data_IF_644240735763
#
_entry.id   IF_644240735763
#
_cell.length_a   1.000
_cell.length_b   1.000
_cell.length_c   1.000
_cell.angle_alpha   90.00
_cell.angle_beta   90.00
_cell.angle_gamma   90.00
#
_symmetry.space_group_name_H-M   'P 1'
#
loop_
_entity.id
_entity.type
_entity.pdbx_description
1 polymer ?
#
# COMPACT_ATOMS: atom_id res chain seq x y z
N UNK A 1 -53.02 65.99 -2.39
CA UNK A 1 -53.51 64.63 -3.18
C UNK A 1 -52.53 63.17 -2.48
N UNK A 2 -52.90 62.43 -1.81
CA UNK A 2 -51.88 61.44 -1.45
C UNK A 2 -53.11 60.16 -1.63
N UNK A 3 -52.46 59.05 -2.30
CA UNK A 3 -53.72 58.28 -2.01
C UNK A 3 -52.56 56.58 -1.95
N UNK A 4 -52.75 55.40 -1.10
CA UNK A 4 -51.87 54.79 0.00
C UNK A 4 -51.49 53.61 -1.15
N UNK A 5 -50.66 53.39 -0.93
CA UNK A 5 -50.04 51.82 -1.34
C UNK A 5 -51.26 50.29 -1.08
N UNK A 6 -51.45 49.57 -1.70
CA UNK A 6 -51.85 48.42 -1.41
C UNK A 6 -51.18 46.93 -2.22
N UNK A 7 -50.46 46.21 -1.05
CA UNK A 7 -49.49 45.41 -1.75
C UNK A 7 -50.73 44.19 -1.21
N UNK A 8 -51.55 43.77 -2.87
CA UNK A 8 -52.26 42.38 -2.62
C UNK A 8 -51.10 40.91 -3.07
N UNK A 9 -50.44 40.24 -2.01
CA UNK A 9 -49.94 38.89 -2.44
C UNK A 9 -50.96 38.43 -3.21
N UNK A 10 -50.31 37.81 -4.29
CA UNK A 10 -51.08 36.39 -5.05
C UNK A 10 -50.36 35.48 -4.99
N UNK A 11 -50.50 34.25 -3.70
CA UNK A 11 -49.51 32.92 -4.04
C UNK A 11 -50.15 32.23 -5.62
N UNK A 12 -48.81 32.62 -5.96
CA UNK A 12 -49.24 31.31 -7.18
C UNK A 12 -48.22 30.00 -7.34
N UNK A 13 -48.85 28.98 -6.95
CA UNK A 13 -47.93 27.36 -6.58
C UNK A 13 -47.57 27.01 -7.93
N UNK A 14 -46.05 27.81 -7.95
CA UNK A 14 -45.22 26.58 -9.06
C UNK A 14 -45.08 25.30 -9.09
N UNK A 15 -46.17 24.35 -9.15
CA UNK A 15 -45.57 22.84 -9.27
C UNK A 15 -44.77 23.12 -10.35
N UNK A 16 -43.11 22.91 -9.94
CA UNK A 16 -42.24 22.37 -10.56
C UNK A 16 -42.13 20.64 -11.22
N UNK A 17 -42.63 20.30 -11.87
CA UNK A 17 -42.18 19.41 -12.56
C UNK A 17 -40.87 18.84 -13.32
N UNK A 18 -39.83 18.55 -12.58
CA UNK A 18 -38.65 18.49 -13.13
C UNK A 18 -38.66 17.04 -13.61
N UNK A 19 -38.86 17.16 -14.83
CA UNK A 19 -38.66 15.98 -15.90
C UNK A 19 -37.17 15.53 -15.41
N UNK A 20 -36.83 14.61 -14.76
CA UNK A 20 -35.54 14.03 -14.91
C UNK A 20 -35.58 13.46 -15.70
N UNK A 21 -34.69 13.27 -16.81
CA UNK A 21 -33.90 12.71 -17.79
C UNK A 21 -33.19 11.99 -16.82
N UNK A 22 -33.12 10.59 -16.72
CA UNK A 22 -32.13 9.69 -15.98
C UNK A 22 -31.17 9.72 -17.48
N UNK A 23 -29.82 10.70 -17.49
CA UNK A 23 -29.56 10.64 -18.44
C UNK A 23 -28.26 9.57 -17.57
N UNK A 24 -28.04 8.13 -17.93
CA UNK A 24 -27.18 7.36 -18.05
C UNK A 24 -26.17 8.15 -18.74
N UNK A 25 -24.96 8.40 -17.61
CA UNK A 25 -24.27 8.71 -17.79
C UNK A 25 -23.27 7.38 -17.92
N UNK A 26 -23.23 7.08 -19.24
CA UNK A 26 -21.87 6.38 -19.81
C UNK A 26 -20.99 6.98 -19.81
N UNK A 27 -20.24 6.95 -18.55
CA UNK A 27 -19.08 6.88 -18.42
C UNK A 27 -18.27 6.55 -19.17
N UNK A 28 -18.62 6.08 -20.75
CA UNK A 28 -17.44 5.83 -21.37
C UNK A 28 -16.36 5.77 -20.81
N UNK A 29 -15.49 4.71 -20.62
CA UNK A 29 -13.79 4.34 -20.09
C UNK A 29 -12.97 5.82 -20.19
N UNK A 30 -12.73 7.04 -19.47
CA UNK A 30 -11.89 8.05 -19.76
C UNK A 30 -10.62 7.19 -20.89
N UNK A 31 -10.51 7.47 -22.29
CA UNK A 31 -9.58 7.11 -23.20
C UNK A 31 -8.64 6.72 -22.12
N UNK A 32 -8.43 5.28 -22.08
CA UNK A 32 -6.92 4.69 -21.67
C UNK A 32 -5.74 5.93 -21.38
N UNK A 33 -5.80 6.57 -20.39
CA UNK A 33 -4.48 7.28 -20.47
C UNK A 33 -3.62 7.11 -21.43
N UNK A 34 -3.00 7.39 -22.40
CA UNK A 34 -1.94 6.68 -23.74
C UNK A 34 -0.55 6.42 -22.49
N UNK A 35 0.02 4.93 -22.70
CA UNK A 35 1.04 4.70 -21.53
C UNK A 35 1.73 5.89 -21.22
N UNK A 36 1.91 6.06 -19.92
CA UNK A 36 2.57 7.67 -19.78
C UNK A 36 4.16 6.89 -19.09
N UNK A 37 4.85 7.28 -19.86
CA UNK A 37 6.39 7.76 -19.37
C UNK A 37 6.52 7.19 -17.92
N UNK A 38 5.53 7.47 -16.83
CA UNK A 38 6.07 7.21 -15.73
C UNK A 38 5.69 5.87 -15.11
N UNK A 39 5.68 4.58 -15.61
CA UNK A 39 5.80 3.08 -15.37
C UNK A 39 7.04 3.15 -15.24
N UNK A 40 7.76 3.06 -14.37
CA UNK A 40 8.71 2.37 -14.08
C UNK A 40 9.05 0.53 -14.89
N UNK A 41 10.08 0.49 -15.21
CA UNK A 41 10.31 -0.42 -16.64
C UNK A 41 10.95 -1.78 -15.89
N UNK A 42 11.19 -1.61 -14.50
CA UNK A 42 12.05 -3.12 -14.22
C UNK A 42 11.47 -3.44 -12.56
N UNK A 43 10.19 -3.74 -12.45
CA UNK A 43 10.01 -4.58 -11.04
C UNK A 43 10.30 -6.32 -11.00
N UNK A 44 11.63 -6.39 -10.57
CA UNK A 44 11.72 -7.71 -10.43
C UNK A 44 10.61 -8.05 -8.98
N UNK A 45 10.89 -9.87 -8.67
CA UNK A 45 10.83 -10.52 -8.40
C UNK A 45 11.63 -11.22 -8.03
N UNK A 46 11.75 -11.21 -6.58
CA UNK A 46 12.41 -11.84 -5.73
C UNK A 46 11.92 -12.87 -4.69
N UNK A 47 12.86 -13.54 -4.07
CA UNK A 47 12.21 -14.27 -3.16
C UNK A 47 13.20 -13.94 -1.78
N UNK A 48 13.22 -14.46 -0.38
CA UNK A 48 13.61 -14.70 0.80
C UNK A 48 13.69 -15.69 1.78
N UNK A 49 14.15 -16.34 1.92
CA UNK A 49 13.82 -17.50 2.84
C UNK A 49 13.81 -17.47 3.77
N UNK A 50 12.93 -17.41 5.03
CA UNK A 50 12.62 -17.55 6.01
C UNK A 50 11.99 -18.08 7.16
N UNK A 51 12.33 -17.82 8.85
CA UNK A 51 11.97 -18.87 9.14
C UNK A 51 10.44 -18.70 9.77
N UNK A 52 9.71 -19.76 9.79
CA UNK A 52 8.45 -20.16 10.22
C UNK A 52 8.30 -19.26 11.49
N UNK A 53 9.30 -19.32 12.60
CA UNK A 53 8.78 -19.05 13.88
C UNK A 53 10.14 -18.31 14.27
N UNK A 54 10.26 -17.25 14.33
CA UNK A 54 11.54 -16.42 14.63
C UNK A 54 11.69 -16.33 16.02
N UNK A 55 10.54 -16.57 17.14
CA UNK A 55 10.97 -16.67 18.72
C UNK A 55 11.01 -17.50 19.44
N UNK A 56 10.72 -18.82 18.20
CA UNK A 56 11.36 -20.36 18.78
C UNK A 56 12.90 -20.54 18.19
N UNK A 57 13.71 -20.38 19.04
CA UNK A 57 15.21 -20.84 18.65
C UNK A 57 15.18 -22.22 18.09
N UNK A 58 14.93 -23.57 18.46
CA UNK A 58 14.96 -24.75 18.29
C UNK A 58 13.84 -24.69 16.73
N UNK A 59 13.60 -24.04 16.45
CA UNK A 59 12.09 -24.26 15.30
C UNK A 59 13.23 -24.05 14.39
N UNK A 60 14.08 -24.89 13.04
CA UNK A 60 14.48 -24.45 12.00
C UNK A 60 13.67 -24.60 10.95
N UNK A 61 12.65 -24.53 11.26
CA UNK A 61 12.02 -24.69 9.76
C UNK A 61 11.59 -23.21 9.12
N UNK A 62 12.01 -23.50 7.72
CA UNK A 62 11.59 -22.27 6.66
C UNK A 62 10.94 -22.59 5.56
N UNK A 63 10.66 -21.16 5.38
CA UNK A 63 9.70 -21.10 3.91
C UNK A 63 10.44 -19.66 3.12
N UNK A 64 9.66 -19.27 2.24
CA UNK A 64 9.62 -18.36 1.03
C UNK A 64 8.92 -17.44 1.21
N UNK A 65 9.59 -15.68 1.40
CA UNK A 65 9.03 -14.92 1.23
C UNK A 65 8.74 -14.16 0.01
N UNK A 66 7.83 -14.01 -0.60
CA UNK A 66 8.00 -12.97 -1.92
C UNK A 66 8.02 -11.56 -1.56
N UNK A 67 9.05 -11.22 -2.36
CA UNK A 67 8.91 -9.18 -2.57
C UNK A 67 8.75 -9.15 -3.95
N UNK A 68 8.58 -7.65 -4.11
CA UNK A 68 9.30 -7.39 -5.80
C UNK A 68 10.16 -5.79 -5.12
N UNK A 69 10.77 -6.28 -6.03
CA UNK A 69 11.85 -4.23 -5.88
C UNK A 69 12.34 -4.00 -6.95
N UNK A 70 12.22 -2.64 -7.04
CA UNK A 70 12.29 -1.64 -7.81
C UNK A 70 13.39 -0.61 -7.83
N UNK A 71 14.50 -0.78 -8.33
CA UNK A 71 15.83 0.19 -8.00
C UNK A 71 15.81 1.08 -9.32
N UNK A 72 15.25 1.27 -10.18
CA UNK A 72 15.50 1.83 -11.25
C UNK A 72 16.00 3.42 -10.98
N UNK A 73 15.28 3.71 -10.26
CA UNK A 73 15.40 5.09 -9.60
C UNK A 73 16.48 5.00 -8.44
N UNK A 74 17.55 3.98 -8.07
CA UNK A 74 18.49 3.97 -7.13
C UNK A 74 19.55 4.33 -6.95
N UNK A 75 20.27 5.37 -6.33
CA UNK A 75 21.56 5.44 -6.41
C UNK A 75 22.40 5.47 -4.99
N UNK A 76 23.31 4.71 -4.98
CA UNK A 76 24.12 4.12 -3.85
C UNK A 76 24.21 5.88 -2.61
N UNK A 77 23.70 4.82 -1.79
CA UNK A 77 23.69 5.72 -0.55
C UNK A 77 22.03 6.36 -0.05
N UNK A 78 21.69 5.73 -1.62
CA UNK A 78 20.03 6.57 -1.03
C UNK A 78 19.36 5.51 0.06
N UNK A 79 18.47 5.82 0.51
CA UNK A 79 17.45 5.08 1.33
C UNK A 79 16.58 4.58 0.89
N UNK A 80 16.43 3.28 1.42
CA UNK A 80 15.43 1.86 1.36
C UNK A 80 14.48 2.10 1.74
N UNK A 81 12.98 2.27 0.89
CA UNK A 81 11.81 2.17 1.18
C UNK A 81 10.87 1.09 1.00
N UNK A 82 10.58 0.46 2.19
CA UNK A 82 9.77 -0.66 2.24
C UNK A 82 8.33 -0.99 2.19
N UNK A 83 7.36 -0.85 1.46
CA UNK A 83 6.34 -1.09 1.32
C UNK A 83 5.73 -2.53 2.29
N UNK A 84 5.03 -2.40 2.88
CA UNK A 84 4.18 -3.74 3.50
C UNK A 84 2.80 -3.82 3.00
N UNK A 85 2.90 -5.21 2.48
CA UNK A 85 1.68 -5.92 1.95
C UNK A 85 0.65 -5.65 3.29
N UNK A 86 -0.57 -5.92 2.53
CA UNK A 86 -1.85 -6.10 3.45
C UNK A 86 -2.05 -7.80 3.45
N UNK A 87 -3.32 -7.50 3.71
CA UNK A 87 -4.00 -8.91 3.48
C UNK A 87 -4.36 -9.65 1.69
N UNK A 88 -3.22 -9.55 0.81
CA UNK A 88 -3.56 -9.63 -0.59
C UNK A 88 -1.89 -10.55 -1.03
N UNK A 89 -2.34 -10.56 -2.08
CA UNK A 89 -1.18 -11.45 -3.09
C UNK A 89 -0.63 -9.68 -3.76
N UNK A 90 0.31 -9.99 -3.54
CA UNK A 90 1.68 -8.69 -4.54
C UNK A 90 0.60 -8.67 -5.84
N UNK A 91 1.30 -7.43 -6.20
CA UNK A 91 1.71 -7.15 -7.61
C UNK A 91 2.57 -6.22 -8.13
N UNK A 92 2.92 -6.10 -9.74
CA UNK A 92 3.66 -5.22 -10.08
C UNK A 92 3.38 -3.56 -9.53
N UNK A 93 2.15 -3.78 -9.53
CA UNK A 93 1.11 -2.20 -9.93
C UNK A 93 1.85 -1.30 -8.83
N UNK A 94 2.19 -1.86 -7.90
CA UNK A 94 2.66 -0.42 -6.95
C UNK A 94 4.28 -0.61 -7.09
N UNK A 95 4.39 -1.47 -7.88
CA UNK A 95 6.50 -0.97 -7.96
C UNK A 95 6.86 -0.77 -9.26
N UNK A 96 5.36 -0.25 -10.09
CA UNK A 96 5.29 0.10 -11.16
C UNK A 96 4.73 1.45 -11.45
N UNK A 97 3.90 1.84 -10.30
CA UNK A 97 3.35 3.04 -10.54
C UNK A 97 2.87 3.52 -9.05
N UNK A 98 2.82 5.19 -8.56
CA UNK A 98 1.99 5.47 -7.59
C UNK A 98 2.91 5.87 -6.68
N UNK A 99 2.34 6.54 -5.28
CA UNK A 99 2.84 7.29 -4.62
C UNK A 99 4.16 6.55 -3.64
N UNK A 100 3.92 5.94 -3.66
CA UNK A 100 5.13 5.43 -2.87
C UNK A 100 6.53 5.02 -3.81
N UNK A 101 6.67 4.89 -5.08
CA UNK A 101 7.03 4.62 -6.15
C UNK A 101 8.03 5.99 -6.00
N UNK A 102 6.97 7.08 -6.65
CA UNK A 102 7.34 8.44 -6.86
C UNK A 102 7.85 9.20 -5.50
N UNK A 103 7.86 8.70 -4.18
CA UNK A 103 8.76 9.22 -3.25
C UNK A 103 10.44 8.33 -3.40
N UNK A 104 10.54 6.89 -3.76
CA UNK A 104 11.28 6.16 -4.08
C UNK A 104 12.05 7.05 -4.93
N UNK A 105 11.11 7.37 -5.58
CA UNK A 105 12.47 8.40 -7.25
C UNK A 105 13.21 9.86 -6.38
N UNK A 106 12.36 10.34 -6.25
CA UNK A 106 11.82 11.73 -5.70
C UNK A 106 13.38 11.64 -4.49
N UNK A 107 13.86 10.30 -3.56
CA UNK A 107 15.07 10.52 -2.61
C UNK A 107 16.15 9.72 -3.70
N UNK A 108 15.83 9.24 -4.62
CA UNK A 108 17.13 8.32 -5.15
C UNK A 108 17.16 6.80 -4.72
N UNK A 109 16.06 6.69 -3.93
CA UNK A 109 16.14 5.42 -2.78
C UNK A 109 15.64 3.74 -3.89
N UNK A 110 16.08 3.19 -3.16
CA UNK A 110 15.77 1.16 -3.07
C UNK A 110 13.98 1.47 -3.29
N UNK A 111 13.25 0.70 -3.93
CA UNK A 111 11.97 0.62 -3.70
C UNK A 111 11.56 -0.75 -3.69
N UNK A 112 10.78 -1.34 -2.32
CA UNK A 112 10.56 -2.76 -1.91
C UNK A 112 9.07 -2.79 -1.46
N UNK A 113 8.24 -3.90 -1.86
CA UNK A 113 7.05 -4.50 -1.61
C UNK A 113 7.45 -5.83 -1.63
N UNK A 114 7.01 -5.98 0.02
CA UNK A 114 6.66 -7.11 0.57
C UNK A 114 5.71 -8.22 0.40
N UNK A 115 5.63 -9.25 0.78
CA UNK A 115 4.59 -10.06 0.55
C UNK A 115 4.24 -10.39 2.05
N UNK A 116 2.88 -10.29 2.68
CA UNK A 116 2.80 -10.50 4.06
C UNK A 116 2.74 -12.28 4.21
N UNK A 117 3.31 -12.48 5.01
CA UNK A 117 2.84 -14.17 5.45
C UNK A 117 1.63 -14.58 5.84
N UNK A 118 1.51 -16.04 4.96
CA UNK A 118 0.16 -16.12 4.84
C UNK A 118 -1.24 -15.67 3.64
N UNK A 119 -0.37 -14.57 3.03
CA UNK A 119 -0.89 -14.37 1.87
C UNK A 119 -0.62 -14.84 0.44
N UNK A 120 -0.89 -14.55 -0.76
CA UNK A 120 -0.94 -14.18 -1.90
C UNK A 120 -0.15 -16.08 -1.97
N UNK A 121 1.32 -15.98 -2.52
CA UNK A 121 1.93 -17.01 -2.36
C UNK A 121 2.82 -17.44 -1.40
N UNK A 122 2.64 -16.59 -0.74
CA UNK A 122 3.94 -16.54 0.84
C UNK A 122 3.42 -17.40 1.72
N UNK A 123 3.62 -18.38 2.27
CA UNK A 123 2.90 -19.02 2.91
C UNK A 123 3.71 -20.07 3.83
N UNK A 124 3.78 -19.93 5.30
CA UNK A 124 5.02 -20.31 6.32
C UNK A 124 4.85 -21.54 6.50
N UNK A 125 3.28 -22.10 6.71
CA UNK A 125 3.11 -24.05 6.90
C UNK A 125 1.88 -23.75 5.70
N UNK A 126 1.46 -24.72 5.14
CA UNK A 126 0.54 -25.29 4.55
C UNK A 126 -0.22 -26.50 5.59
N UNK A 127 -0.70 -26.06 6.65
CA UNK A 127 -1.71 -26.20 7.41
C UNK A 127 -2.84 -25.09 7.86
N UNK A 128 -3.83 -25.80 7.10
CA UNK A 128 -5.13 -24.70 7.62
C UNK A 128 -5.91 -24.97 8.90
N UNK A 129 -5.71 -25.87 9.81
CA UNK A 129 -6.49 -25.58 11.00
C UNK A 129 -5.59 -24.57 12.00
N UNK A 130 -6.52 -24.49 12.86
CA UNK A 130 -6.30 -23.06 13.97
C UNK A 130 -4.92 -23.41 14.79
N UNK A 131 -4.49 -24.43 14.77
CA UNK A 131 -2.73 -24.08 15.63
C UNK A 131 -1.86 -24.00 14.40
N UNK A 132 -2.33 -24.00 12.90
CA UNK A 132 -0.94 -23.65 11.76
C UNK A 132 -1.30 -22.39 11.24
N UNK A 133 -2.27 -21.46 11.95
CA UNK A 133 -2.24 -19.97 12.04
C UNK A 133 -1.99 -19.45 13.37
N UNK A 134 -1.11 -19.69 14.46
CA UNK A 134 -0.35 -19.49 15.34
C UNK A 134 0.85 -18.57 15.02
N UNK A 135 1.30 -18.98 13.32
CA UNK A 135 2.40 -17.69 13.35
C UNK A 135 1.58 -16.71 12.25
N UNK A 136 0.66 -16.59 11.68
CA UNK A 136 -0.33 -15.36 11.57
C UNK A 136 -0.08 -14.28 12.75
N UNK A 137 0.71 -13.79 13.18
CA UNK A 137 0.96 -12.31 13.66
C UNK A 137 1.68 -11.50 13.48
N UNK A 138 1.24 -10.51 14.64
CA UNK A 138 2.12 -8.97 13.83
C UNK A 138 3.43 -9.13 14.13
N UNK A 139 3.52 -9.71 15.72
CA UNK A 139 5.14 -9.70 16.02
C UNK A 139 5.51 -10.68 14.91
N UNK A 140 5.67 -11.89 14.60
CA UNK A 140 6.04 -12.69 13.92
C UNK A 140 6.12 -12.26 12.17
N UNK A 141 5.01 -11.21 11.79
CA UNK A 141 5.49 -10.19 10.30
C UNK A 141 6.46 -9.39 10.40
N UNK A 142 6.61 -8.67 11.90
CA UNK A 142 7.43 -7.16 11.92
C UNK A 142 8.93 -8.33 11.79
N UNK A 143 9.32 -9.56 12.44
CA UNK A 143 10.23 -9.80 12.57
C UNK A 143 10.48 -10.67 11.07
N UNK A 144 9.97 -10.98 10.18
CA UNK A 144 9.89 -10.98 8.65
C UNK A 144 10.94 -10.02 7.94
N UNK A 145 9.93 -8.42 8.97
CA UNK A 145 10.37 -7.43 8.08
C UNK A 145 11.81 -6.82 8.50
N UNK A 146 12.05 -7.37 9.41
CA UNK A 146 13.74 -6.60 9.74
C UNK A 146 14.46 -7.87 9.49
N UNK A 147 14.46 -8.94 10.01
CA UNK A 147 15.26 -10.05 8.84
C UNK A 147 15.50 -9.70 7.47
N UNK A 148 14.40 -9.20 6.56
CA UNK A 148 13.91 -8.64 4.95
C UNK A 148 15.46 -7.43 4.76
N UNK A 149 14.85 -6.63 5.64
CA UNK A 149 16.20 -4.95 6.01
C UNK A 149 17.28 -5.68 6.10
N UNK A 150 17.43 -6.27 6.86
CA UNK A 150 19.20 -6.91 6.95
C UNK A 150 19.44 -7.66 5.79
N UNK A 151 18.79 -8.54 5.33
CA UNK A 151 19.11 -9.55 3.99
C UNK A 151 19.59 -8.47 3.12
N UNK A 152 18.40 -7.64 2.50
CA UNK A 152 18.60 -6.50 1.43
C UNK A 152 19.77 -5.67 1.76
N UNK A 153 19.72 -5.47 3.11
CA UNK A 153 21.47 -4.60 3.73
C UNK A 153 22.67 -5.54 2.83
N UNK A 154 22.87 -6.71 3.23
CA UNK A 154 23.47 -7.23 3.08
C UNK A 154 23.73 -7.90 2.09
N UNK A 155 23.06 -8.26 1.18
CA UNK A 155 23.13 -8.94 -0.11
C UNK A 155 22.67 -8.01 -1.77
N UNK A 156 22.49 -6.33 -1.13
CA UNK A 156 22.12 -5.63 -2.75
C UNK A 156 23.29 -4.85 -2.32
N UNK A 157 24.52 -4.60 -3.75
CA UNK A 157 25.02 -3.76 -3.35
C UNK A 157 25.08 -2.23 -3.65
N UNK A 158 25.28 -1.34 -2.42
CA UNK A 158 25.05 -0.15 -2.09
C UNK A 158 24.04 0.17 -1.01
N UNK A 159 23.66 -1.07 -0.42
CA UNK A 159 22.55 -0.23 0.46
C UNK A 159 23.01 -0.85 1.72
N UNK A 160 24.27 -1.06 2.10
CA UNK A 160 24.78 -1.66 3.37
C UNK A 160 24.57 -0.30 4.16
N UNK A 161 24.82 0.66 3.71
CA UNK A 161 24.77 1.65 4.75
C UNK A 161 23.42 2.78 4.41
N UNK A 162 22.18 2.09 3.49
CA UNK A 162 21.42 3.21 3.49
C UNK A 162 20.38 2.97 4.84
N UNK A 163 19.75 4.08 4.99
CA UNK A 163 18.55 4.75 5.97
C UNK A 163 17.60 4.10 5.64
N UNK A 164 16.59 3.29 6.62
CA UNK A 164 15.45 2.63 6.13
C UNK A 164 14.38 3.36 6.31
N UNK A 165 13.51 3.47 5.70
CA UNK A 165 11.91 4.06 5.95
C UNK A 165 11.36 3.10 5.36
N UNK A 166 10.39 3.08 6.82
CA UNK A 166 8.84 2.57 6.97
C UNK A 166 8.15 3.02 7.14
N UNK A 167 6.91 2.93 6.67
CA UNK A 167 5.93 4.08 6.93
C UNK A 167 4.54 3.32 7.41
N UNK A 168 4.27 3.22 8.84
CA UNK A 168 3.83 2.83 9.58
C UNK A 168 3.27 3.77 10.90
N UNK A 169 4.23 4.83 10.70
CA UNK A 169 4.51 5.68 11.82
C UNK A 169 3.11 7.05 12.15
N UNK A 170 2.14 6.91 11.07
CA UNK A 170 0.93 7.75 11.01
C UNK A 170 -0.09 7.83 12.24
N UNK A 171 -0.38 6.07 12.35
CA UNK A 171 -1.67 5.84 13.33
C UNK A 171 -1.66 5.57 14.55
N UNK A 172 -0.19 6.06 15.47
CA UNK A 172 -0.16 5.82 16.59
C UNK A 172 -0.76 6.69 17.75
N UNK A 173 -1.04 7.85 17.57
CA UNK A 173 -0.83 8.80 18.18
C UNK A 173 -2.78 9.33 18.29
N UNK A 174 -3.64 8.36 18.76
CA UNK A 174 -4.94 8.40 19.53
C UNK A 174 -4.75 7.63 20.86
N UNK A 175 -4.33 8.67 21.78
CA UNK A 175 -5.17 7.91 23.09
C UNK A 175 -6.15 9.01 23.93
N UNK A 176 -7.42 8.62 23.70
CA UNK A 176 -8.56 9.86 23.92
C UNK A 176 -8.62 9.81 26.01
N UNK A 177 -7.79 10.61 25.67
CA UNK A 177 -8.07 11.07 27.88
C UNK A 177 -9.34 10.23 28.32
N UNK A 178 -9.90 9.74 28.77
CA UNK A 178 -10.81 9.80 29.76
C UNK A 178 -10.76 10.49 30.60
N UNK A 179 -11.40 11.78 30.55
CA UNK A 179 -11.99 12.73 31.62
C UNK A 179 -13.34 11.79 32.89
#
# INVERSE_FOLDING_TARGET
MWVFFGSLFLLTTGTFSVEGEISFMRHGIPPARESDETRASSPEWGTITQRVDHFNPADNRTWDMRYIQNNEFYEEGGPMFVFIGGEWGISTGWATSGFFLDIARSHNGAFFYTEHRFYGDSYPIYNWEVDGFRYLSADQALADLVYFIEYQKQNTPGLRNSTVSEEQKYQSNYIPTVE
#
